data_IF_805211510514
#
_entry.id   IF_805211510514
#
_cell.length_a   1.000
_cell.length_b   1.000
_cell.length_c   1.000
_cell.angle_alpha   90.00
_cell.angle_beta   90.00
_cell.angle_gamma   90.00
#
_symmetry.space_group_name_H-M   'P 1'
#
loop_
_entity.id
_entity.type
_entity.pdbx_description
1 polymer ?
#
# COMPACT_ATOMS: atom_id res chain seq x y z
N UNK A 1 15.22 -30.15 33.26
CA UNK A 1 14.78 -29.04 32.93
C UNK A 1 15.60 -29.02 31.47
N UNK A 2 14.45 -29.12 30.71
CA UNK A 2 14.88 -28.89 28.90
C UNK A 2 15.13 -27.25 28.67
N UNK A 3 15.76 -26.26 28.74
CA UNK A 3 15.83 -24.94 28.18
C UNK A 3 15.09 -24.92 26.95
N UNK A 4 13.93 -24.45 27.11
CA UNK A 4 12.96 -24.25 25.46
C UNK A 4 14.28 -23.28 24.83
N UNK A 5 14.76 -24.07 24.04
CA UNK A 5 15.13 -22.72 23.42
C UNK A 5 14.54 -21.96 22.70
N UNK A 6 13.88 -20.59 22.96
CA UNK A 6 12.46 -19.72 22.36
C UNK A 6 13.65 -19.21 21.01
N UNK A 7 13.50 -19.90 20.28
CA UNK A 7 13.92 -19.40 18.58
C UNK A 7 12.35 -18.25 18.41
N UNK A 8 13.30 -17.30 19.09
CA UNK A 8 12.66 -15.74 18.58
C UNK A 8 11.99 -16.03 17.03
N UNK A 9 10.62 -16.36 17.07
CA UNK A 9 10.05 -16.57 15.77
C UNK A 9 10.20 -14.53 15.56
N UNK A 10 10.68 -13.66 14.77
CA UNK A 10 10.93 -12.91 14.21
C UNK A 10 9.28 -12.67 13.35
N UNK A 11 8.17 -12.19 14.23
CA UNK A 11 7.27 -12.45 13.68
C UNK A 11 6.94 -10.76 13.30
N UNK A 12 5.83 -10.71 12.41
CA UNK A 12 5.61 -9.16 11.36
C UNK A 12 4.40 -9.48 11.91
N UNK A 13 3.97 -8.84 13.31
CA UNK A 13 2.56 -9.20 13.82
C UNK A 13 1.25 -8.01 12.97
N UNK A 14 1.80 -7.30 12.02
CA UNK A 14 0.22 -6.56 11.28
C UNK A 14 0.33 -7.38 10.44
N UNK A 15 1.79 -7.92 9.65
CA UNK A 15 1.28 -8.45 8.35
C UNK A 15 0.84 -10.11 8.53
N UNK A 16 1.29 -10.43 10.04
CA UNK A 16 0.62 -11.66 10.54
C UNK A 16 -1.26 -11.84 10.58
N UNK A 17 -1.83 -10.37 11.45
CA UNK A 17 -3.01 -10.10 11.55
C UNK A 17 -3.42 -9.50 9.89
N UNK A 18 -2.70 -9.19 9.17
CA UNK A 18 -3.53 -8.89 8.00
C UNK A 18 -3.78 -10.03 7.25
N UNK A 19 -3.20 -10.69 7.65
CA UNK A 19 -3.07 -12.27 6.95
C UNK A 19 -4.38 -13.03 7.67
N UNK A 20 -4.67 -12.90 8.62
CA UNK A 20 -5.53 -13.23 9.53
C UNK A 20 -6.87 -13.76 8.73
N UNK A 21 -7.80 -15.07 8.75
CA UNK A 21 -8.89 -15.67 8.05
C UNK A 21 -9.90 -14.22 8.52
N UNK A 22 -10.36 -14.28 9.44
CA UNK A 22 -11.23 -13.54 9.85
C UNK A 22 -11.41 -12.02 9.40
N UNK A 23 -9.86 -11.51 9.30
CA UNK A 23 -9.09 -9.91 8.51
C UNK A 23 -9.55 -9.92 7.16
N UNK A 24 -9.17 -11.47 6.36
CA UNK A 24 -9.28 -11.51 5.13
C UNK A 24 -10.72 -11.78 4.71
N UNK A 25 -11.65 -12.34 5.09
CA UNK A 25 -13.46 -12.29 4.79
C UNK A 25 -14.19 -11.48 4.79
N UNK A 26 -14.75 -11.43 4.01
CA UNK A 26 -16.22 -10.60 3.85
C UNK A 26 -17.11 -10.31 5.01
N UNK A 27 -17.50 -11.43 5.55
CA UNK A 27 -18.27 -11.41 6.40
C UNK A 27 -17.62 -11.05 7.91
N UNK A 28 -16.42 -11.22 8.37
CA UNK A 28 -15.89 -11.10 9.35
C UNK A 28 -14.79 -9.61 9.54
N UNK A 29 -14.84 -8.87 8.64
CA UNK A 29 -13.69 -8.03 8.82
C UNK A 29 -13.84 -6.67 9.72
N UNK A 30 -15.42 -6.68 9.35
CA UNK A 30 -15.81 -5.36 10.13
C UNK A 30 -16.21 -5.31 11.82
N UNK A 31 -16.44 -7.14 12.07
CA UNK A 31 -16.56 -6.99 13.64
C UNK A 31 -15.00 -7.26 13.79
N UNK A 32 -13.70 -7.54 12.97
CA UNK A 32 -12.27 -7.67 13.32
C UNK A 32 -12.05 -5.75 13.46
N UNK A 33 -12.61 -5.06 12.40
CA UNK A 33 -12.11 -3.53 12.61
C UNK A 33 -12.56 -2.80 13.98
N UNK A 34 -13.91 -3.44 14.56
CA UNK A 34 -14.86 -2.83 15.91
C UNK A 34 -13.74 -3.06 16.90
N UNK A 35 -13.60 -4.32 16.96
CA UNK A 35 -12.64 -4.86 17.99
C UNK A 35 -11.26 -4.26 18.05
N UNK A 36 -10.80 -4.05 17.12
CA UNK A 36 -9.57 -3.12 17.43
C UNK A 36 -9.66 -1.78 17.66
N UNK A 37 -8.80 -1.98 18.49
CA UNK A 37 -8.40 -0.68 20.04
C UNK A 37 -7.41 0.15 19.54
N UNK A 38 -7.04 1.44 19.96
CA UNK A 38 -5.46 2.23 20.24
C UNK A 38 -4.76 1.45 20.66
N UNK A 39 -4.96 0.57 22.20
CA UNK A 39 -4.09 0.41 22.37
C UNK A 39 -2.90 -1.03 22.15
N UNK A 40 -3.95 -1.71 21.56
CA UNK A 40 -3.74 -3.08 20.37
C UNK A 40 -2.86 -2.58 19.03
N UNK A 41 -3.46 -2.09 18.14
CA UNK A 41 -2.95 -1.27 17.20
C UNK A 41 -1.22 -0.72 17.28
N UNK A 42 -1.12 0.15 18.57
CA UNK A 42 0.04 0.60 18.78
C UNK A 42 1.00 -0.24 18.88
N UNK A 43 0.56 -1.52 19.93
CA UNK A 43 1.67 -2.44 20.35
C UNK A 43 1.93 -3.16 19.18
N UNK A 44 1.09 -3.49 18.46
CA UNK A 44 1.41 -4.55 17.01
C UNK A 44 2.31 -3.49 16.04
N UNK A 45 1.84 -2.24 16.03
CA UNK A 45 2.78 -1.04 15.14
C UNK A 45 4.17 -1.27 15.60
N UNK A 46 4.52 -0.66 17.26
CA UNK A 46 5.67 -0.75 17.71
C UNK A 46 6.55 -2.43 17.84
N UNK A 47 6.02 -3.44 17.59
CA UNK A 47 6.82 -4.69 17.24
C UNK A 47 6.97 -4.54 15.92
N UNK A 48 6.29 -4.20 15.26
CA UNK A 48 6.00 -4.62 13.65
C UNK A 48 7.43 -3.72 13.21
N UNK A 49 7.78 -2.13 13.61
CA UNK A 49 8.71 -1.03 13.94
C UNK A 49 9.96 -1.80 14.36
N UNK A 50 9.64 -2.76 15.58
CA UNK A 50 11.15 -3.14 16.16
C UNK A 50 11.73 -4.88 15.35
N UNK A 51 10.84 -5.24 14.66
CA UNK A 51 10.79 -6.25 13.99
C UNK A 51 11.24 -6.03 12.44
N UNK A 52 11.23 -4.63 12.17
CA UNK A 52 11.41 -4.17 10.41
C UNK A 52 12.85 -4.71 9.96
N UNK A 53 12.94 -4.93 8.88
CA UNK A 53 14.16 -4.91 8.09
C UNK A 53 15.03 -3.67 7.87
N UNK A 54 16.18 -4.02 8.39
CA UNK A 54 17.36 -2.59 8.56
C UNK A 54 17.94 -2.58 7.33
N UNK A 55 17.23 -1.88 6.10
CA UNK A 55 18.04 -1.88 4.46
C UNK A 55 19.00 -1.36 4.69
N UNK A 56 19.30 0.11 5.13
CA UNK A 56 20.79 0.43 5.22
C UNK A 56 21.83 -0.23 6.23
N UNK A 57 21.13 -1.05 7.11
CA UNK A 57 22.28 -1.34 7.41
C UNK A 57 23.04 -2.69 7.10
N UNK A 58 22.10 -3.45 5.84
CA UNK A 58 22.68 -4.29 4.73
C UNK A 58 23.00 -3.73 3.59
N UNK A 59 23.45 -2.92 3.76
CA UNK A 59 23.97 -1.85 2.14
C UNK A 59 22.76 -1.61 1.17
N UNK A 60 21.42 -2.18 1.61
CA UNK A 60 20.86 -1.93 0.77
C UNK A 60 20.04 -1.01 0.27
N UNK A 61 19.76 -0.33 -0.62
CA UNK A 61 19.11 0.91 -1.31
C UNK A 61 17.38 0.61 -1.26
N UNK A 62 16.64 1.42 -0.79
CA UNK A 62 15.30 1.58 -1.02
C UNK A 62 15.13 2.11 -2.54
N UNK A 63 15.47 3.10 -3.46
CA UNK A 63 15.25 2.93 -4.17
C UNK A 63 16.11 2.39 -5.29
N UNK A 64 15.61 1.71 -6.48
CA UNK A 64 16.22 0.88 -7.08
C UNK A 64 15.86 0.72 -8.58
N UNK A 65 16.87 0.46 -9.65
CA UNK A 65 16.40 0.09 -10.35
C UNK A 65 15.37 -0.81 -10.75
N UNK A 66 14.00 0.07 -11.83
CA UNK A 66 12.93 -1.56 -12.02
C UNK A 66 13.32 -1.68 -13.87
N UNK A 67 13.11 -2.68 -14.00
CA UNK A 67 13.11 -2.87 -15.52
C UNK A 67 11.59 -3.14 -15.97
N UNK A 68 10.90 -2.61 -15.56
CA UNK A 68 9.38 -2.13 -15.83
C UNK A 68 8.58 -4.02 -16.00
N UNK A 69 7.63 -4.15 -16.26
CA UNK A 69 7.23 -5.46 -16.81
C UNK A 69 8.11 -6.35 -17.83
N UNK A 70 8.25 -7.36 -16.95
CA UNK A 70 9.09 -8.59 -17.74
C UNK A 70 8.24 -9.93 -18.61
N UNK A 71 7.91 -9.57 -19.29
CA UNK A 71 7.95 -10.48 -20.35
C UNK A 71 8.53 -11.48 -20.90
N UNK A 72 8.32 -12.69 -20.19
CA UNK A 72 7.99 -13.93 -20.86
C UNK A 72 6.97 -13.96 -21.65
N UNK A 73 6.62 -13.29 -22.37
CA UNK A 73 5.56 -13.31 -23.45
C UNK A 73 5.56 -12.62 -24.65
N UNK A 74 4.45 -13.07 -25.63
CA UNK A 74 5.04 -12.32 -27.33
C UNK A 74 4.27 -11.22 -27.16
N UNK A 75 5.22 -10.69 -28.18
CA UNK A 75 4.83 -9.15 -28.75
C UNK A 75 3.55 -9.07 -29.23
N UNK A 76 2.47 -8.60 -28.65
CA UNK A 76 1.64 -7.78 -29.52
C UNK A 76 0.03 -8.27 -28.92
N UNK A 77 -0.08 -9.06 -27.78
CA UNK A 77 -1.07 -9.44 -26.70
C UNK A 77 -0.98 -9.20 -25.41
N UNK A 78 -1.82 -8.60 -24.77
CA UNK A 78 -1.79 -8.58 -23.29
C UNK A 78 -1.81 -9.76 -22.61
N UNK A 79 -0.80 -10.04 -21.42
CA UNK A 79 -0.99 -11.28 -21.12
C UNK A 79 -2.24 -11.99 -20.78
N UNK A 80 -2.27 -12.74 -21.32
CA UNK A 80 -3.98 -13.77 -21.32
C UNK A 80 -4.46 -14.21 -19.99
N UNK A 81 -3.38 -14.04 -18.96
CA UNK A 81 -3.47 -14.68 -17.68
C UNK A 81 -2.78 -13.79 -16.21
N UNK A 82 -3.03 -12.61 -16.24
CA UNK A 82 -2.66 -11.80 -15.79
C UNK A 82 -3.49 -11.95 -13.96
N UNK A 83 -2.98 -12.82 -13.27
CA UNK A 83 -3.49 -13.00 -12.15
C UNK A 83 -3.97 -11.39 -11.45
N UNK A 84 -5.31 -11.34 -10.21
CA UNK A 84 -5.46 -10.10 -9.71
C UNK A 84 -3.81 -9.25 -8.84
N UNK A 85 -2.91 -9.79 -8.71
CA UNK A 85 -1.75 -8.96 -7.98
C UNK A 85 -1.07 -8.28 -8.86
N UNK A 86 -1.11 -9.38 -10.30
CA UNK A 86 -0.92 -8.74 -11.23
C UNK A 86 -1.48 -7.42 -11.93
N UNK A 87 -2.50 -6.98 -11.99
CA UNK A 87 -3.03 -6.16 -12.27
C UNK A 87 -2.50 -4.47 -11.19
N UNK A 88 -2.89 -5.06 -9.78
CA UNK A 88 -2.23 -4.07 -9.24
C UNK A 88 -0.92 -3.54 -9.61
N UNK A 89 -0.26 -3.83 -9.82
CA UNK A 89 0.90 -4.05 -10.08
C UNK A 89 1.37 -3.10 -11.10
N UNK A 90 0.99 -3.55 -12.47
CA UNK A 90 0.92 -3.07 -13.75
C UNK A 90 -0.29 -1.74 -13.48
N UNK A 91 -0.98 -1.14 -12.45
CA UNK A 91 -1.68 -0.18 -12.28
C UNK A 91 -0.89 0.90 -11.87
N UNK A 92 0.28 0.19 -10.46
CA UNK A 92 1.15 1.05 -10.03
C UNK A 92 2.29 1.45 -10.76
N UNK A 93 2.42 0.76 -12.02
CA UNK A 93 3.46 1.35 -12.68
C UNK A 93 3.06 2.21 -13.92
N UNK A 94 1.79 1.91 -14.26
CA UNK A 94 0.82 2.82 -15.25
C UNK A 94 0.70 4.49 -14.40
N UNK A 95 0.64 4.11 -13.30
CA UNK A 95 0.94 5.52 -12.46
C UNK A 95 2.03 6.02 -12.33
N UNK A 96 2.71 5.58 -11.76
CA UNK A 96 4.25 5.93 -11.75
C UNK A 96 4.72 6.15 -13.38
N UNK A 97 4.13 5.57 -14.55
CA UNK A 97 5.05 6.24 -16.01
C UNK A 97 4.37 7.17 -16.13
N UNK A 98 2.63 7.30 -16.01
CA UNK A 98 1.94 8.45 -16.25
C UNK A 98 2.60 9.80 -15.73
N UNK A 99 2.69 9.93 -14.64
CA UNK A 99 2.54 10.84 -13.02
C UNK A 99 3.77 11.13 -12.23
N UNK A 100 4.66 9.96 -12.28
CA UNK A 100 5.64 10.01 -11.39
C UNK A 100 6.31 11.35 -11.88
N UNK A 101 6.43 11.80 -13.25
CA UNK A 101 7.77 13.46 -13.64
C UNK A 101 6.67 14.45 -13.41
N UNK A 102 5.17 14.71 -12.89
CA UNK A 102 4.69 15.67 -12.85
C UNK A 102 5.11 16.17 -11.31
N UNK A 103 5.64 17.95 -11.66
CA UNK A 103 5.77 18.59 -10.28
C UNK A 103 4.79 18.73 -9.70
N UNK A 104 3.51 19.06 -10.50
CA UNK A 104 2.52 19.12 -9.53
C UNK A 104 1.91 18.11 -9.01
N UNK A 105 2.03 17.22 -9.30
CA UNK A 105 1.53 15.36 -8.50
C UNK A 105 0.34 15.37 -8.99
N UNK A 106 -0.49 14.13 -8.46
CA UNK A 106 -1.99 13.85 -8.50
C UNK A 106 -2.73 14.76 -7.99
N UNK A 107 -3.61 15.57 -8.30
CA UNK A 107 -4.62 16.12 -7.94
C UNK A 107 -5.84 15.59 -6.60
N UNK A 108 -5.63 15.61 -5.59
CA UNK A 108 -6.59 14.90 -4.61
C UNK A 108 -7.87 16.12 -4.55
N UNK A 109 -9.22 15.39 -4.74
CA UNK A 109 -9.74 17.08 -5.07
C UNK A 109 -9.54 18.58 -5.05
N UNK A 110 -8.81 18.84 -6.76
CA UNK A 110 -8.49 20.26 -6.73
C UNK A 110 -7.13 20.67 -5.72
N UNK A 111 -7.12 20.31 -4.15
CA UNK A 111 -5.91 21.13 -3.29
C UNK A 111 -5.30 20.04 -3.10
N UNK A 112 -5.16 19.25 -2.72
CA UNK A 112 -3.92 18.10 -1.96
C UNK A 112 -3.38 16.94 -2.75
N UNK A 113 -2.19 17.52 -3.75
CA UNK A 113 -1.91 16.72 -4.66
C UNK A 113 -0.89 15.65 -3.73
N UNK A 114 -0.81 14.16 -4.45
CA UNK A 114 0.44 13.52 -3.90
C UNK A 114 1.35 13.02 -5.12
N UNK A 115 2.35 12.99 -4.94
CA UNK A 115 3.46 12.92 -6.06
C UNK A 115 4.13 11.70 -5.94
N UNK A 116 3.98 10.91 -6.92
CA UNK A 116 4.87 9.73 -6.91
C UNK A 116 5.71 9.62 -7.16
N UNK A 117 6.89 8.97 -6.30
CA UNK A 117 8.19 8.90 -5.99
C UNK A 117 9.02 7.51 -6.62
N UNK A 118 8.07 6.47 -6.38
CA UNK A 118 8.60 5.52 -6.37
C UNK A 118 7.31 4.26 -6.70
N UNK A 119 7.77 2.90 -7.13
CA UNK A 119 6.50 2.07 -7.32
C UNK A 119 7.57 0.41 -7.26
N UNK A 120 6.64 -0.16 -6.42
CA UNK A 120 6.81 -1.64 -5.91
C UNK A 120 8.27 -2.10 -5.04
N UNK A 121 8.35 -0.62 -4.07
CA UNK A 121 9.81 -0.16 -3.29
C UNK A 121 10.16 -1.26 -2.18
N UNK A 122 11.23 -2.17 -2.65
CA UNK A 122 11.46 -3.31 -1.82
C UNK A 122 11.44 -3.35 0.02
N UNK A 123 10.86 -3.96 0.40
CA UNK A 123 11.16 -4.14 2.33
C UNK A 123 11.69 -5.02 2.41
N UNK A 124 12.36 -5.94 2.21
CA UNK A 124 12.82 -7.08 2.19
C UNK A 124 14.63 -6.78 2.34
N UNK A 125 15.04 -6.59 3.25
CA UNK A 125 16.85 -6.77 3.54
C UNK A 125 18.06 -7.89 3.69
N UNK A 126 16.74 -9.27 3.99
CA UNK A 126 17.92 -10.82 3.86
C UNK A 126 16.63 -11.66 3.31
N UNK A 127 17.66 -13.13 3.28
CA UNK A 127 16.30 -14.03 2.64
C UNK A 127 14.98 -14.26 3.34
N UNK A 128 15.41 -14.02 5.02
CA UNK A 128 13.83 -14.56 6.06
C UNK A 128 12.85 -13.61 6.20
N UNK A 129 13.14 -11.92 5.37
CA UNK A 129 12.27 -11.23 5.18
C UNK A 129 11.22 -11.57 3.97
N UNK A 130 10.95 -12.82 3.34
CA UNK A 130 10.65 -13.23 2.46
C UNK A 130 9.06 -12.78 2.17
N UNK A 131 8.25 -13.22 3.60
CA UNK A 131 7.20 -12.82 3.71
C UNK A 131 6.64 -11.57 3.73
N UNK A 132 7.25 -10.55 3.34
CA UNK A 132 7.74 -9.22 3.46
C UNK A 132 7.19 -8.66 1.74
N UNK A 133 6.17 -7.89 1.46
CA UNK A 133 5.56 -7.40 0.59
C UNK A 133 6.44 -6.30 0.06
N UNK A 134 5.98 -5.73 -0.89
CA UNK A 134 6.69 -4.50 -1.10
C UNK A 134 5.49 -3.34 -1.25
N UNK A 135 6.28 -2.03 -1.11
CA UNK A 135 4.82 -0.92 -1.12
C UNK A 135 4.83 -0.99 -2.40
N UNK A 136 3.38 -1.04 -2.64
CA UNK A 136 3.26 -0.58 -4.32
C UNK A 136 3.48 0.69 -4.81
N UNK A 137 3.13 1.84 -4.27
CA UNK A 137 3.90 2.99 -4.45
C UNK A 137 4.14 3.98 -3.25
N UNK A 138 5.07 4.69 -3.13
CA UNK A 138 5.76 5.22 -2.56
C UNK A 138 5.37 6.61 -2.75
N UNK A 139 5.02 7.63 -2.41
CA UNK A 139 4.49 8.94 -2.67
C UNK A 139 4.88 9.99 -1.72
N UNK A 140 4.95 11.03 -2.28
CA UNK A 140 4.81 12.28 -1.43
C UNK A 140 3.36 13.20 -1.28
N UNK A 141 3.16 13.59 -0.20
CA UNK A 141 2.04 14.69 0.34
C UNK A 141 2.16 16.32 -0.07
N UNK A 142 1.34 17.12 -0.26
CA UNK A 142 1.92 18.91 -0.32
C UNK A 142 2.33 18.87 0.84
N UNK A 143 2.65 18.07 1.67
CA UNK A 143 3.35 19.03 3.09
C UNK A 143 4.97 17.89 3.23
N UNK A 144 5.48 17.88 1.90
CA UNK A 144 6.65 17.22 1.67
C UNK A 144 6.79 15.70 2.76
N UNK A 145 5.88 15.15 2.97
CA UNK A 145 6.00 13.64 4.20
C UNK A 145 5.36 12.42 3.05
N UNK A 146 6.26 11.84 3.10
CA UNK A 146 6.10 10.38 2.51
C UNK A 146 5.10 9.28 2.74
N UNK A 147 4.59 8.98 2.03
CA UNK A 147 3.35 8.06 2.19
C UNK A 147 3.70 6.75 1.26
N UNK A 148 2.62 5.79 1.92
CA UNK A 148 3.04 4.89 1.55
C UNK A 148 1.52 4.57 0.87
N UNK A 149 1.59 4.06 -0.59
CA UNK A 149 0.22 3.99 -0.61
C UNK A 149 0.13 2.49 -1.49
N UNK A 150 -1.20 1.89 -0.87
CA UNK A 150 -1.25 0.44 -0.48
C UNK A 150 -2.50 0.74 -1.75
N UNK A 151 -2.59 -0.02 -3.13
CA UNK A 151 -3.35 -0.05 -4.24
C UNK A 151 -3.89 -1.28 -4.17
N UNK A 152 -5.23 -1.26 -4.58
CA UNK A 152 -6.01 -2.16 -4.90
C UNK A 152 -7.13 -2.33 -5.74
N UNK A 153 -6.67 -3.30 -6.68
CA UNK A 153 -7.80 -3.01 -8.29
C UNK A 153 -8.63 -4.03 -8.65
N UNK A 154 -9.98 -3.54 -8.69
CA UNK A 154 -10.94 -5.02 -8.93
C UNK A 154 -11.36 -4.03 -10.63
N UNK A 155 -11.61 -5.77 -10.91
CA UNK A 155 -11.99 -5.87 -12.33
C UNK A 155 -13.84 -5.64 -12.53
N UNK A 156 -14.42 -4.80 -13.75
CA UNK A 156 -15.88 -4.87 -13.55
C UNK A 156 -16.32 -6.47 -13.54
N UNK A 157 -17.58 -6.55 -12.92
CA UNK A 157 -17.78 -7.69 -12.53
C UNK A 157 -17.53 -8.65 -11.69
N UNK A 158 -16.51 -8.31 -10.73
CA UNK A 158 -15.90 -9.27 -10.06
C UNK A 158 -16.48 -9.39 -8.71
N UNK A 159 -16.05 -10.59 -7.97
CA UNK A 159 -17.15 -11.01 -6.48
C UNK A 159 -16.55 -11.02 -6.05
N UNK A 160 -16.52 -10.15 -4.62
CA UNK A 160 -16.20 -10.20 -3.16
C UNK A 160 -15.03 -11.40 -2.51
N UNK A 161 -15.68 -12.41 -2.98
CA UNK A 161 -14.48 -13.64 -2.73
C UNK A 161 -13.20 -14.01 -3.08
N UNK A 162 -12.95 -12.98 -3.83
CA UNK A 162 -11.45 -12.97 -4.72
C UNK A 162 -10.65 -11.67 -4.32
N UNK A 163 -11.36 -10.72 -3.85
CA UNK A 163 -10.70 -8.90 -3.26
C UNK A 163 -10.30 -9.20 -2.09
N UNK A 164 -8.93 -8.80 -1.41
CA UNK A 164 -8.90 -7.97 -0.10
C UNK A 164 -9.41 -7.26 0.25
N UNK A 165 -10.03 -7.55 1.97
CA UNK A 165 -10.67 -6.35 2.79
C UNK A 165 -10.26 -5.25 2.70
N UNK A 166 -11.36 -4.42 2.86
CA UNK A 166 -10.04 -2.83 3.61
C UNK A 166 -9.52 -2.77 4.76
N UNK A 167 -9.82 -3.63 5.38
CA UNK A 167 -8.95 -3.99 6.47
C UNK A 167 -7.72 -4.34 6.85
N UNK A 168 -8.16 -5.69 6.01
CA UNK A 168 -6.23 -6.25 5.26
C UNK A 168 -5.92 -5.00 4.35
N UNK A 169 -6.24 -4.22 3.69
CA UNK A 169 -5.07 -3.66 3.15
C UNK A 169 -4.54 -2.54 4.13
N UNK A 170 -5.69 -2.43 4.74
CA UNK A 170 -4.99 -1.17 6.05
C UNK A 170 -3.95 -1.74 7.14
N UNK A 171 -4.12 -2.50 7.14
CA UNK A 171 -3.39 -3.17 8.07
C UNK A 171 -2.02 -3.49 7.62
N UNK A 172 -1.71 -4.07 6.54
CA UNK A 172 -0.55 -4.28 5.54
C UNK A 172 0.06 -3.13 5.11
N UNK A 173 -1.09 -2.28 4.78
CA UNK A 173 -0.02 -0.48 4.94
C UNK A 173 0.02 -0.03 5.60
N UNK A 174 -0.31 -0.19 7.23
CA UNK A 174 -0.01 0.24 8.53
C UNK A 174 1.56 -0.19 8.82
N UNK A 175 1.64 -1.71 8.47
CA UNK A 175 3.04 -2.08 8.57
C UNK A 175 3.92 -1.70 7.94
N UNK A 176 3.50 -1.28 6.36
CA UNK A 176 4.64 -0.77 5.93
C UNK A 176 5.27 0.19 6.18
N UNK A 177 4.05 1.20 6.75
CA UNK A 177 4.65 2.53 7.39
C UNK A 177 5.65 2.19 8.69
N UNK A 178 5.64 1.34 9.72
CA UNK A 178 6.02 0.67 10.83
C UNK A 178 7.81 0.27 10.30
N UNK A 179 7.61 -0.60 9.38
CA UNK A 179 9.18 -0.88 8.15
C UNK A 179 9.83 0.42 7.74
N UNK A 180 9.08 1.02 7.30
CA UNK A 180 9.80 2.12 7.01
C UNK A 180 10.43 3.17 7.49
N UNK A 181 8.81 3.85 9.05
CA UNK A 181 9.79 4.49 10.17
C UNK A 181 10.89 3.72 10.62
N UNK A 182 11.19 2.29 10.76
CA UNK A 182 12.12 1.78 11.86
C UNK A 182 13.47 2.17 10.75
N UNK A 183 13.32 2.52 9.36
CA UNK A 183 14.81 3.02 8.60
C UNK A 183 14.60 4.11 8.21
N UNK A 184 13.89 5.37 8.67
CA UNK A 184 12.85 6.21 7.67
C UNK A 184 14.17 7.69 7.59
N UNK A 185 15.31 7.52 8.77
CA UNK A 185 16.24 8.47 8.44
C UNK A 185 16.91 8.19 7.30
N UNK A 186 17.33 7.18 6.73
CA UNK A 186 18.33 6.34 5.94
C UNK A 186 17.42 6.47 4.04
N UNK A 187 16.10 6.26 4.27
CA UNK A 187 14.65 6.33 3.29
C UNK A 187 14.50 7.77 3.03
N UNK A 188 14.56 8.57 3.92
CA UNK A 188 14.76 10.24 3.82
C UNK A 188 15.86 10.45 2.76
N UNK A 189 17.27 10.15 3.29
CA UNK A 189 18.35 10.79 2.35
C UNK A 189 18.48 10.54 1.51
N UNK A 190 18.45 8.87 1.22
CA UNK A 190 18.30 8.29 -0.28
C UNK A 190 16.62 9.19 -0.96
N UNK A 191 15.13 9.47 -0.48
CA UNK A 191 14.70 10.51 -1.30
C UNK A 191 15.05 11.62 -1.75
N UNK A 192 16.06 12.32 -1.05
CA UNK A 192 16.20 13.54 -0.87
C UNK A 192 17.50 13.84 -1.75
N UNK A 193 18.78 13.06 -1.66
CA UNK A 193 19.68 12.58 -2.78
C UNK A 193 18.87 12.59 -4.00
N UNK A 194 17.97 11.97 -4.35
CA UNK A 194 17.51 11.03 -5.75
C UNK A 194 16.52 11.98 -6.42
N UNK A 195 15.27 12.79 -5.41
CA UNK A 195 14.73 13.65 -5.84
C UNK A 195 14.78 15.17 -5.93
N UNK A 196 16.12 15.69 -4.89
CA UNK A 196 16.98 16.88 -4.93
C UNK A 196 15.85 17.91 -3.95
N UNK A 197 15.18 17.25 -3.44
CA UNK A 197 14.42 18.05 -2.48
C UNK A 197 14.21 17.50 -0.48
N UNK A 198 13.91 18.73 0.00
CA UNK A 198 13.79 17.96 1.38
C UNK A 198 12.45 16.80 1.44
N UNK A 199 13.07 16.29 2.70
CA UNK A 199 11.68 16.03 2.80
C UNK A 199 11.58 15.55 4.16
N UNK A 200 10.21 15.58 4.36
CA UNK A 200 9.87 15.96 5.74
C UNK A 200 9.71 15.06 7.27
N UNK A 201 10.41 15.05 7.98
CA UNK A 201 10.13 14.46 9.08
C UNK A 201 9.88 13.83 10.07
N UNK A 202 8.81 12.99 9.57
CA UNK A 202 7.49 12.56 9.78
C UNK A 202 7.35 11.06 9.26
N UNK A 203 6.79 10.79 10.29
CA UNK A 203 6.49 8.95 9.86
C UNK A 203 5.73 8.74 9.13
N UNK A 204 5.56 8.19 7.97
CA UNK A 204 5.23 7.64 6.40
C UNK A 204 3.56 7.57 7.04
N UNK A 205 2.77 8.51 6.18
CA UNK A 205 1.23 8.60 5.58
C UNK A 205 1.02 7.33 4.91
N UNK A 206 -0.04 6.83 5.58
CA UNK A 206 -1.12 5.70 4.61
C UNK A 206 -1.89 6.10 3.98
N UNK A 207 -1.89 5.93 2.46
CA UNK A 207 -3.31 6.09 1.69
C UNK A 207 -3.49 4.59 1.18
N UNK A 208 -4.89 4.18 0.96
CA UNK A 208 -5.19 3.30 0.17
C UNK A 208 -5.91 3.77 -0.31
N UNK A 209 -5.50 3.49 -2.20
CA UNK A 209 -6.01 3.35 -3.36
C UNK A 209 -6.61 2.54 -3.81
N UNK A 210 -8.09 2.77 -4.36
CA UNK A 210 -8.40 1.89 -4.75
C UNK A 210 -9.46 2.26 -5.81
N UNK A 211 -9.02 1.14 -7.02
CA UNK A 211 -10.38 2.01 -8.13
C UNK A 211 -11.95 2.08 -7.50
N UNK A 212 -13.04 2.44 -8.25
CA UNK A 212 -14.21 2.97 -8.16
C UNK A 212 -15.29 1.27 -7.92
N UNK A 213 -14.59 -0.04 -8.72
CA UNK A 213 -15.47 -0.97 -8.30
C UNK A 213 -15.01 -1.76 -7.20
N UNK A 214 -13.89 -1.49 -6.72
CA UNK A 214 -13.55 -1.87 -5.63
C UNK A 214 -13.97 -1.53 -3.93
N UNK A 215 -14.57 -0.57 -4.00
CA UNK A 215 -14.89 -0.12 -2.97
C UNK A 215 -16.91 0.13 -3.23
N UNK A 216 -17.26 -0.29 -4.49
CA UNK A 216 -18.42 -0.71 -4.78
C UNK A 216 -18.76 -2.12 -4.06
N UNK A 217 -17.95 -2.86 -4.47
CA UNK A 217 -17.76 -4.24 -4.00
C UNK A 217 -18.31 -4.42 -2.43
N UNK A 218 -17.52 -3.58 -2.11
CA UNK A 218 -17.35 -3.85 -0.11
C UNK A 218 -18.75 -3.02 0.31
N UNK A 219 -19.19 -1.53 -0.19
CA UNK A 219 -20.83 -1.22 -0.03
C UNK A 219 -22.39 -1.72 -0.38
N UNK A 220 -21.90 -2.55 -1.33
CA UNK A 220 -23.48 -3.23 -1.72
C UNK A 220 -23.80 -4.24 -0.60
N UNK A 221 -22.94 -5.10 -0.31
CA UNK A 221 -23.19 -6.47 0.47
C UNK A 221 -23.87 -6.21 2.06
N UNK A 222 -24.68 -6.49 2.13
CA UNK A 222 -25.22 -6.40 3.35
C UNK A 222 -24.53 -7.49 4.59
N UNK A 223 -23.55 -8.23 3.76
CA UNK A 223 -22.93 -9.29 4.56
C UNK A 223 -21.36 -8.74 5.24
N UNK A 224 -20.98 -7.40 4.58
CA UNK A 224 -19.89 -6.97 4.38
C UNK A 224 -19.94 -6.21 6.10
N UNK A 225 -21.16 -5.82 6.74
CA UNK A 225 -21.59 -4.85 7.99
C UNK A 225 -21.65 -3.44 8.05
N UNK A 226 -21.46 -2.80 8.71
CA UNK A 226 -20.95 -1.43 8.71
C UNK A 226 -19.26 -1.01 8.63
N UNK A 227 -18.63 -1.45 8.37
CA UNK A 227 -17.63 -1.03 7.98
C UNK A 227 -16.68 -0.18 8.01
N UNK A 228 -17.65 1.16 7.17
CA UNK A 228 -16.76 2.55 6.90
C UNK A 228 -16.68 3.21 7.92
N UNK A 229 -17.27 3.45 8.62
CA UNK A 229 -17.53 3.61 10.20
C UNK A 229 -16.25 3.66 11.33
N UNK A 230 -16.22 2.32 11.03
CA UNK A 230 -15.31 1.26 11.39
C UNK A 230 -13.30 1.62 10.85
N UNK A 231 -13.48 1.97 9.82
CA UNK A 231 -12.13 2.05 8.85
C UNK A 231 -11.74 3.60 9.34
N UNK A 232 -12.71 4.70 9.13
CA UNK A 232 -12.68 6.46 9.45
C UNK A 232 -12.32 6.21 11.13
N UNK A 233 -12.97 5.40 11.78
CA UNK A 233 -12.48 5.10 13.37
C UNK A 233 -11.04 4.64 13.74
N UNK A 234 -10.66 3.61 12.57
CA UNK A 234 -9.10 3.34 13.08
C UNK A 234 -7.83 3.91 12.38
N UNK A 235 -9.00 5.21 11.22
CA UNK A 235 -7.90 5.95 10.46
C UNK A 235 -7.68 7.36 11.52
N UNK A 236 -8.63 7.60 12.20
CA UNK A 236 -8.84 8.82 13.55
C UNK A 236 -7.62 7.87 14.53
N UNK A 237 -8.23 7.15 14.82
CA UNK A 237 -7.19 6.04 16.00
C UNK A 237 -5.73 6.36 15.89
N UNK A 238 -5.60 5.92 14.94
CA UNK A 238 -4.23 5.87 14.25
C UNK A 238 -3.06 6.96 14.04
N UNK A 239 -4.03 8.02 13.29
CA UNK A 239 -3.52 9.32 13.31
C UNK A 239 -3.31 10.14 14.84
N UNK A 240 -4.51 9.93 15.45
CA UNK A 240 -4.03 10.19 17.11
C UNK A 240 -3.16 9.47 17.92
N UNK A 241 -2.74 8.35 17.29
CA UNK A 241 -1.82 7.59 18.51
C UNK A 241 -0.75 7.55 17.90
N UNK A 242 -0.36 7.56 16.62
CA UNK A 242 0.57 7.15 15.96
C UNK A 242 1.53 8.67 14.93
N UNK A 243 0.75 9.04 14.78
CA UNK A 243 0.65 10.61 14.20
C UNK A 243 0.56 9.98 12.58
N UNK A 244 0.15 8.91 12.56
CA UNK A 244 0.44 8.17 11.04
C UNK A 244 -1.39 8.99 10.13
N UNK A 245 -1.43 9.83 9.56
CA UNK A 245 -2.55 10.06 8.40
C UNK A 245 -2.71 9.04 7.35
N UNK A 246 -3.99 9.12 7.53
CA UNK A 246 -4.50 7.90 6.83
C UNK A 246 -5.77 8.71 5.91
N UNK A 247 -5.71 8.21 4.95
CA UNK A 247 -6.73 8.29 3.64
C UNK A 247 -7.22 6.99 2.92
N UNK A 248 -8.46 7.26 2.49
CA UNK A 248 -9.07 6.20 1.57
C UNK A 248 -9.87 6.86 0.34
N UNK A 249 -9.09 6.53 -0.67
CA UNK A 249 -8.99 7.50 -2.15
C UNK A 249 -9.21 5.92 -2.78
N UNK A 250 -10.32 6.65 -3.78
CA UNK A 250 -10.65 6.19 -4.89
C UNK A 250 -10.08 6.49 -6.66
N UNK A 251 -9.80 5.69 -7.06
CA UNK A 251 -9.24 6.13 -8.20
C UNK A 251 -10.02 5.54 -9.32
N UNK A 252 -10.52 7.03 -10.48
CA UNK A 252 -11.69 6.73 -11.41
C UNK A 252 -10.85 6.49 -12.42
N UNK A 253 -11.25 5.36 -13.04
CA UNK A 253 -10.65 4.65 -14.37
C UNK A 253 -11.64 4.34 -14.96
N UNK A 254 -11.22 4.11 -16.62
CA UNK A 254 -12.12 3.07 -17.50
C UNK A 254 -11.93 1.86 -17.42
N UNK A 255 -12.95 0.79 -17.82
CA UNK A 255 -13.16 -0.17 -17.73
C UNK A 255 -11.71 -1.34 -18.20
N UNK A 256 -11.22 -0.43 -19.50
CA UNK A 256 -9.71 -0.86 -20.04
C UNK A 256 -8.79 -0.08 -19.12
N UNK A 257 -8.43 0.67 -18.47
CA UNK A 257 -7.70 1.62 -17.98
C UNK A 257 -6.43 1.37 -18.47
N UNK A 258 -5.40 0.58 -18.86
CA UNK A 258 -4.03 0.69 -19.15
C UNK A 258 -3.83 -0.16 -20.50
N UNK A 259 -3.33 0.22 -21.26
CA UNK A 259 -2.56 0.23 -22.82
C UNK A 259 -1.12 -0.29 -22.36
N UNK A 260 -0.22 -0.93 -23.07
CA UNK A 260 1.09 -1.19 -23.17
C UNK A 260 1.89 -0.66 -24.26
N UNK A 261 2.81 0.66 -23.76
CA UNK A 261 3.69 1.36 -25.13
C UNK A 261 4.88 0.91 -24.97
N UNK A 262 5.55 0.62 -25.60
CA UNK A 262 7.10 0.05 -25.36
C UNK A 262 7.17 -0.96 -24.42
N UNK A 263 6.24 -1.80 -23.77
CA UNK A 263 6.41 -2.96 -22.76
C UNK A 263 6.46 -1.76 -21.33
N UNK A 264 5.62 -0.95 -21.32
CA UNK A 264 5.41 -0.29 -20.54
C UNK A 264 3.99 0.15 -20.68
N UNK A 265 3.18 -0.10 -19.41
CA UNK A 265 1.74 0.02 -18.86
C UNK A 265 2.11 1.37 -18.70
N UNK A 266 0.90 1.82 -19.65
CA UNK A 266 0.24 4.35 -19.16
C UNK A 266 -1.49 3.73 -19.36
N UNK A 267 -1.66 4.89 -18.62
CA UNK A 267 -3.02 5.14 -18.80
C UNK A 267 -3.62 5.25 -20.49
N UNK A 268 -4.87 4.81 -20.69
CA UNK A 268 -5.81 5.29 -22.29
C UNK A 268 -6.14 7.04 -21.60
N UNK A 269 -6.70 6.80 -20.29
CA UNK A 269 -7.64 8.38 -20.28
C UNK A 269 -6.70 8.74 -19.06
N UNK A 270 -6.63 9.66 -18.60
CA UNK A 270 -6.02 10.40 -17.63
C UNK A 270 -6.88 9.90 -16.22
N UNK A 271 -6.28 9.09 -14.98
CA UNK A 271 -7.45 8.94 -14.08
C UNK A 271 -7.33 10.18 -12.59
N UNK A 272 -8.80 9.89 -12.11
CA UNK A 272 -8.99 11.32 -11.44
C UNK A 272 -8.83 10.49 -9.96
N UNK A 273 -8.58 11.13 -8.89
CA UNK A 273 -8.43 10.46 -7.56
C UNK A 273 -9.63 11.17 -6.84
N UNK A 274 -10.46 10.94 -6.06
CA UNK A 274 -11.25 11.21 -5.21
C UNK A 274 -11.40 11.03 -3.70
N UNK A 275 -11.85 11.32 -3.09
CA UNK A 275 -12.27 10.55 -1.88
C UNK A 275 -13.33 9.16 -2.25
N UNK A 276 -12.84 8.15 -1.20
CA UNK A 276 -13.34 7.15 -1.29
C UNK A 276 -15.27 7.02 -0.89
N UNK A 277 -15.29 7.55 -0.16
CA UNK A 277 -17.31 8.01 0.40
C UNK A 277 -16.67 9.34 1.08
#
# INVERSE_FOLDING_TARGET
MAEEDSKSVKGHPLIELANDRAVNQVTGFASVAASLNAVELCCLYKAEKSAAPQRSSTGKKYFVDHLGVQEKEHFGTAPKDSSEGRKEEHLAIALFNGYGHLSQGLAIDANDPIRILDYQLPLKAKSDDASIGKVDLLALTSGDQLAVVELKYMPVGATVSRADTPLRAFLEGLAYCAILEADLESLQREAEEKFERPIAKKVPALVLLANSDYWKLYREPKVAGEWMGEMDRLALLVKDKLGIPVSYLSLKISDEPIRYEAQRPKFVWPPVIERAW
#
